data_IF_876557708158
#
_entry.id   IF_876557708158
#
_cell.length_a   1.000
_cell.length_b   1.000
_cell.length_c   1.000
_cell.angle_alpha   90.00
_cell.angle_beta   90.00
_cell.angle_gamma   90.00
#
_symmetry.space_group_name_H-M   'P 1'
#
loop_
_entity.id
_entity.type
_entity.pdbx_description
1 polymer ?
#
# COMPACT_ATOMS: atom_id res chain seq x y z
N UNK A 1 5.62 31.12 70.82
CA UNK A 1 4.33 31.79 69.25
C UNK A 1 3.81 30.08 68.93
N UNK A 2 2.22 30.38 69.02
CA UNK A 2 1.59 29.51 68.03
C UNK A 2 2.04 27.85 67.50
N UNK A 3 1.51 27.09 68.39
CA UNK A 3 0.83 25.32 67.87
C UNK A 3 0.23 25.73 66.68
N UNK A 4 0.34 24.47 65.81
CA UNK A 4 -0.93 24.41 65.04
C UNK A 4 -0.63 22.36 64.55
N UNK A 5 -1.28 21.92 64.91
CA UNK A 5 -1.64 20.62 64.58
C UNK A 5 -2.64 20.36 63.75
N UNK A 6 -2.80 20.05 62.98
CA UNK A 6 -4.29 19.31 62.15
C UNK A 6 -3.71 18.19 61.26
N UNK A 7 -4.67 17.02 61.82
CA UNK A 7 -4.76 15.90 60.68
C UNK A 7 -6.01 16.01 60.46
N UNK A 8 -6.44 15.63 59.27
CA UNK A 8 -7.57 14.46 58.84
C UNK A 8 -7.30 13.73 57.44
N UNK A 9 -7.45 12.50 57.64
CA UNK A 9 -7.99 11.72 57.04
C UNK A 9 -9.35 11.31 56.36
N UNK A 10 -9.49 10.93 55.28
CA UNK A 10 -11.31 10.39 54.74
C UNK A 10 -11.08 10.97 53.46
N UNK A 11 -11.54 10.45 52.62
CA UNK A 11 -11.96 8.71 52.39
C UNK A 11 -12.79 8.50 51.15
N UNK A 12 -12.95 7.88 50.38
CA UNK A 12 -14.13 7.59 49.52
C UNK A 12 -15.28 7.81 49.20
N UNK A 13 -15.40 8.25 47.81
CA UNK A 13 -16.01 7.51 47.12
C UNK A 13 -15.85 7.08 45.34
N UNK A 14 -16.41 5.41 45.81
CA UNK A 14 -16.70 5.05 44.47
C UNK A 14 -17.62 5.41 43.91
N UNK A 15 -17.96 5.87 42.43
CA UNK A 15 -18.89 6.50 41.34
C UNK A 15 -19.06 5.66 40.07
N UNK A 16 -19.74 4.29 40.49
CA UNK A 16 -20.28 3.45 39.27
C UNK A 16 -21.21 4.23 38.77
N UNK A 17 -21.41 5.00 37.80
CA UNK A 17 -22.86 5.63 37.06
C UNK A 17 -22.45 4.81 35.24
N UNK A 18 -23.30 3.89 35.40
CA UNK A 18 -23.75 3.04 34.25
C UNK A 18 -24.93 3.93 33.85
N UNK A 19 -24.62 4.58 32.39
CA UNK A 19 -25.07 5.29 31.86
C UNK A 19 -25.67 4.85 30.12
N UNK A 20 -26.26 3.69 30.06
CA UNK A 20 -27.13 3.66 28.61
C UNK A 20 -27.94 4.10 28.48
N UNK A 21 -27.42 5.16 27.57
CA UNK A 21 -28.39 5.72 26.51
C UNK A 21 -28.21 5.58 25.16
N UNK A 22 -28.58 4.69 24.65
CA UNK A 22 -29.02 4.79 23.17
C UNK A 22 -29.66 5.94 22.60
N UNK A 23 -28.65 7.02 21.71
CA UNK A 23 -29.53 7.58 21.40
C UNK A 23 -28.34 8.60 20.02
N UNK A 24 -28.80 7.92 19.24
CA UNK A 24 -28.17 8.51 17.89
C UNK A 24 -27.33 10.23 17.75
N UNK A 25 -26.08 9.86 17.26
CA UNK A 25 -25.83 11.35 16.54
C UNK A 25 -25.00 10.64 15.38
N UNK A 26 -25.82 11.19 13.97
CA UNK A 26 -25.42 10.72 12.67
C UNK A 26 -24.01 11.66 12.24
N UNK A 27 -22.93 10.89 11.72
CA UNK A 27 -22.60 11.63 10.46
C UNK A 27 -21.15 10.99 10.29
N UNK A 28 -20.52 9.53 10.60
CA UNK A 28 -18.97 8.85 10.04
C UNK A 28 -19.27 7.46 9.96
N UNK A 29 -20.45 7.06 9.15
CA UNK A 29 -20.42 5.75 9.17
C UNK A 29 -20.09 5.49 7.82
N UNK A 30 -20.56 6.51 6.48
CA UNK A 30 -20.28 6.21 5.36
C UNK A 30 -18.91 5.92 4.61
N UNK A 31 -18.40 6.43 4.88
CA UNK A 31 -16.39 6.17 4.39
C UNK A 31 -16.12 4.67 4.86
N UNK A 32 -17.06 3.87 6.02
CA UNK A 32 -16.27 2.93 6.25
C UNK A 32 -17.21 2.05 5.68
N UNK A 33 -18.28 2.26 5.51
CA UNK A 33 -19.18 0.66 4.74
C UNK A 33 -18.24 0.45 3.53
N UNK A 34 -18.06 1.85 2.75
CA UNK A 34 -17.77 2.09 1.49
C UNK A 34 -16.34 1.52 1.49
N UNK A 35 -15.46 1.41 2.27
CA UNK A 35 -14.17 0.97 2.22
C UNK A 35 -14.56 -1.22 2.85
N UNK A 36 -14.95 -1.26 3.05
CA UNK A 36 -15.52 -2.58 3.41
C UNK A 36 -16.42 -2.90 2.48
N UNK A 37 -16.95 -2.64 1.57
CA UNK A 37 -17.59 -2.88 0.74
C UNK A 37 -16.65 -2.82 -0.69
N UNK A 38 -15.96 -2.17 -0.43
CA UNK A 38 -14.87 -2.51 -1.53
C UNK A 38 -13.45 -3.66 -1.24
N UNK A 39 -13.43 -4.09 -0.18
CA UNK A 39 -12.46 -5.06 0.38
C UNK A 39 -13.17 -6.61 0.04
N UNK A 40 -14.57 -6.20 0.35
CA UNK A 40 -15.56 -7.62 -0.02
C UNK A 40 -15.65 -8.23 -1.38
N UNK A 41 -15.22 -7.23 -2.37
CA UNK A 41 -15.44 -7.49 -3.92
C UNK A 41 -14.19 -7.46 -4.13
N UNK A 42 -13.15 -7.02 -4.10
CA UNK A 42 -11.97 -8.10 -4.00
C UNK A 42 -11.63 -9.06 -3.34
N UNK A 43 -12.22 -9.75 -2.23
CA UNK A 43 -12.03 -10.94 -2.19
C UNK A 43 -12.88 -12.10 -3.01
N UNK A 44 -13.76 -11.70 -2.87
CA UNK A 44 -14.87 -12.59 -4.16
C UNK A 44 -14.30 -12.57 -5.36
N UNK A 45 -13.67 -11.91 -6.17
CA UNK A 45 -12.48 -11.64 -7.41
C UNK A 45 -11.58 -12.69 -7.30
N UNK A 46 -10.95 -12.59 -6.00
CA UNK A 46 -10.03 -13.32 -6.00
C UNK A 46 -10.19 -14.97 -5.76
N UNK A 47 -11.35 -14.97 -5.27
CA UNK A 47 -11.65 -16.50 -5.15
C UNK A 47 -12.37 -17.37 -6.20
N UNK A 48 -13.01 -16.48 -7.12
CA UNK A 48 -13.09 -16.91 -8.65
C UNK A 48 -11.70 -16.94 -9.74
N UNK A 49 -10.69 -16.43 -9.74
CA UNK A 49 -9.47 -16.49 -10.11
C UNK A 49 -8.80 -17.94 -9.62
N UNK A 50 -9.05 -18.60 -8.61
CA UNK A 50 -8.58 -19.33 -7.75
C UNK A 50 -9.80 -21.09 -7.74
N UNK A 51 -10.50 -20.78 -8.22
CA UNK A 51 -12.08 -22.15 -8.30
C UNK A 51 -11.87 -22.24 -9.53
N UNK A 52 -10.97 -21.57 -10.74
CA UNK A 52 -10.56 -21.84 -11.94
C UNK A 52 -9.89 -23.26 -12.82
N UNK A 53 -9.54 -24.33 -12.01
CA UNK A 53 -8.01 -25.00 -12.31
C UNK A 53 -9.32 -26.32 -11.35
N UNK A 54 -9.81 -27.23 -12.31
CA UNK A 54 -10.09 -28.22 -11.46
C UNK A 54 -10.99 -29.08 -12.71
N UNK A 55 -9.34 -29.63 -13.21
CA UNK A 55 -9.89 -31.25 -13.90
C UNK A 55 -10.89 -31.82 -14.77
N UNK A 56 -10.44 -31.80 -16.22
CA UNK A 56 -11.29 -33.13 -17.23
C UNK A 56 -10.11 -33.61 -17.94
N UNK A 57 -9.85 -34.10 -17.42
CA UNK A 57 -9.27 -35.63 -18.67
C UNK A 57 -9.11 -36.95 -18.23
N UNK A 58 -10.06 -37.64 -18.81
CA UNK A 58 -9.88 -38.66 -18.75
C UNK A 58 -11.07 -39.06 -20.31
N UNK A 59 -10.50 -39.56 -21.46
CA UNK A 59 -11.62 -39.36 -22.18
C UNK A 59 -11.08 -39.28 -24.08
N UNK A 60 -10.28 -40.86 -24.36
CA UNK A 60 -10.38 -40.96 -25.91
C UNK A 60 -9.73 -40.40 -27.01
N UNK A 61 -8.71 -40.62 -27.61
CA UNK A 61 -7.62 -41.28 -28.77
C UNK A 61 -8.65 -40.84 -29.63
N UNK A 62 -8.14 -39.84 -30.71
CA UNK A 62 -7.87 -39.56 -32.42
C UNK A 62 -6.84 -39.00 -32.85
N UNK A 63 -5.82 -38.94 -33.37
CA UNK A 63 -4.77 -38.63 -34.34
C UNK A 63 -6.39 -37.77 -35.71
N UNK A 64 -5.32 -36.38 -35.95
CA UNK A 64 -5.07 -36.14 -37.41
C UNK A 64 -3.95 -34.71 -37.00
N UNK A 65 -2.86 -34.36 -37.31
CA UNK A 65 -1.97 -33.93 -38.31
C UNK A 65 -2.28 -32.41 -38.27
N UNK A 66 -1.37 -31.43 -37.89
CA UNK A 66 -0.82 -30.26 -38.55
C UNK A 66 -1.08 -28.70 -38.76
N UNK A 67 -0.79 -28.08 -38.20
CA UNK A 67 -0.36 -26.68 -38.65
C UNK A 67 -0.04 -25.98 -37.73
N UNK A 68 1.32 -24.83 -37.73
CA UNK A 68 2.23 -24.03 -36.92
C UNK A 68 1.00 -22.79 -36.86
N UNK A 69 0.77 -22.21 -35.26
CA UNK A 69 0.43 -21.25 -34.83
C UNK A 69 0.37 -21.36 -33.65
N UNK A 70 1.73 -20.68 -33.19
CA UNK A 70 2.14 -20.53 -31.86
C UNK A 70 1.70 -18.91 -31.97
N UNK A 71 0.19 -18.96 -31.42
CA UNK A 71 -0.33 -17.21 -30.60
C UNK A 71 -0.08 -17.85 -29.03
N UNK A 72 0.85 -17.58 -29.07
CA UNK A 72 1.38 -17.83 -27.31
C UNK A 72 0.76 -16.66 -26.83
N UNK A 73 -0.54 -16.51 -26.17
CA UNK A 73 -0.82 -15.93 -24.89
C UNK A 73 -0.23 -14.98 -24.65
N UNK A 74 -1.29 -13.41 -24.99
CA UNK A 74 -0.96 -12.27 -24.24
C UNK A 74 -1.34 -12.11 -23.18
N UNK A 75 -0.60 -12.72 -22.21
CA UNK A 75 -0.69 -12.84 -20.82
C UNK A 75 -0.72 -10.80 -20.60
N UNK A 76 -1.93 -10.06 -20.06
CA UNK A 76 -2.14 -9.29 -20.00
C UNK A 76 -1.46 -8.96 -18.83
N UNK A 77 -0.28 -8.59 -18.58
CA UNK A 77 0.38 -7.57 -18.25
C UNK A 77 -0.08 -6.18 -17.79
N UNK A 78 -1.09 -6.23 -16.43
CA UNK A 78 -1.12 -4.85 -16.24
C UNK A 78 0.20 -3.97 -16.34
N UNK A 79 0.06 -3.21 -17.52
CA UNK A 79 1.71 -2.27 -17.78
C UNK A 79 2.12 -1.73 -17.21
N UNK A 80 3.29 -2.21 -16.57
CA UNK A 80 4.00 -1.34 -15.42
C UNK A 80 4.38 0.20 -16.10
N UNK A 81 4.00 1.13 -14.86
CA UNK A 81 4.51 2.35 -15.77
C UNK A 81 5.94 2.08 -16.65
N UNK A 82 6.14 3.65 -17.43
CA UNK A 82 7.02 3.51 -17.76
C UNK A 82 8.39 4.47 -17.13
N UNK A 83 9.51 4.25 -17.17
CA UNK A 83 10.89 4.89 -16.53
C UNK A 83 10.72 6.31 -16.06
N UNK A 84 9.77 6.96 -16.94
CA UNK A 84 10.19 8.38 -17.00
C UNK A 84 8.65 8.73 -15.99
N UNK A 85 7.77 8.04 -15.91
CA UNK A 85 6.50 8.14 -15.54
C UNK A 85 6.90 7.90 -13.52
N UNK A 86 7.73 7.01 -13.09
CA UNK A 86 8.24 6.52 -12.55
C UNK A 86 9.03 7.14 -11.65
N UNK A 87 10.18 7.84 -12.26
CA UNK A 87 10.62 9.29 -12.04
C UNK A 87 10.33 10.08 -11.49
N UNK A 88 9.02 10.65 -12.52
CA UNK A 88 8.27 11.51 -12.00
C UNK A 88 7.48 11.23 -10.85
N UNK A 89 6.78 10.27 -10.65
CA UNK A 89 6.26 10.12 -9.61
C UNK A 89 6.84 10.33 -8.08
N UNK A 90 7.93 9.34 -8.08
CA UNK A 90 9.00 9.60 -7.56
C UNK A 90 9.49 11.11 -6.78
N UNK A 91 9.92 11.75 -7.81
CA UNK A 91 10.37 12.83 -7.41
C UNK A 91 9.06 13.89 -7.09
N UNK A 92 7.87 13.67 -7.60
CA UNK A 92 6.56 14.70 -7.01
C UNK A 92 6.06 13.93 -5.80
N UNK A 93 6.30 12.45 -5.11
CA UNK A 93 6.31 12.69 -4.10
C UNK A 93 7.27 12.59 -3.00
N UNK A 94 8.76 12.80 -3.38
CA UNK A 94 9.82 13.33 -2.45
C UNK A 94 9.14 14.75 -2.41
N UNK A 95 9.27 15.50 -3.21
CA UNK A 95 8.96 17.00 -2.90
C UNK A 95 7.02 17.46 -2.38
N UNK A 96 6.86 16.26 -2.26
CA UNK A 96 5.29 16.59 -1.44
C UNK A 96 5.69 15.90 -0.04
N UNK A 97 6.19 14.84 0.26
CA UNK A 97 6.85 14.67 1.88
C UNK A 97 8.02 15.89 2.04
N UNK A 98 8.99 16.42 1.18
CA UNK A 98 9.80 17.74 1.57
C UNK A 98 8.86 19.05 1.77
N UNK A 99 7.59 18.96 1.32
CA UNK A 99 6.58 20.59 1.41
C UNK A 99 5.77 20.21 2.69
N UNK A 100 5.28 18.76 2.73
CA UNK A 100 4.54 18.07 4.25
C UNK A 100 4.73 19.10 5.63
N UNK A 101 3.52 20.12 6.36
CA UNK A 101 3.51 19.91 7.48
C UNK A 101 2.65 19.94 8.56
N UNK A 102 2.85 18.79 9.25
CA UNK A 102 2.01 18.21 9.77
C UNK A 102 0.84 19.46 10.86
N UNK A 103 -0.71 19.15 10.41
CA UNK A 103 -1.36 20.39 11.19
C UNK A 103 -2.34 19.66 11.51
N UNK A 104 -3.21 20.34 12.57
CA UNK A 104 -4.48 19.64 13.26
C UNK A 104 -4.40 18.82 14.31
N UNK A 105 -5.36 17.97 14.80
CA UNK A 105 -5.21 17.07 15.97
C UNK A 105 -4.30 15.96 15.59
N UNK A 106 -3.97 15.14 16.57
CA UNK A 106 -3.17 14.07 16.39
C UNK A 106 -3.62 12.87 15.20
N UNK A 107 -5.00 13.16 15.53
CA UNK A 107 -5.74 12.18 14.64
C UNK A 107 -5.56 12.21 12.98
N UNK A 108 -5.82 13.72 12.55
CA UNK A 108 -5.77 14.15 11.40
C UNK A 108 -3.89 13.86 11.11
N UNK A 109 -3.25 14.61 11.91
CA UNK A 109 -2.20 14.13 11.54
C UNK A 109 -1.25 12.85 11.48
N UNK A 110 -1.99 11.53 12.08
CA UNK A 110 -1.80 10.44 11.51
C UNK A 110 -2.88 10.26 10.50
N UNK A 111 -3.80 10.57 9.81
CA UNK A 111 -4.36 10.04 8.52
C UNK A 111 -3.35 10.90 7.36
N UNK A 112 -2.88 12.34 7.93
CA UNK A 112 -1.79 12.31 6.67
C UNK A 112 -0.65 11.90 6.78
N UNK A 113 0.47 11.19 7.85
CA UNK A 113 0.95 10.60 7.79
C UNK A 113 0.77 9.50 7.07
N UNK A 114 -0.29 8.45 7.13
CA UNK A 114 -0.81 7.05 6.46
C UNK A 114 -0.99 7.59 4.72
N UNK A 115 -1.69 8.89 4.70
CA UNK A 115 -1.75 9.11 3.23
C UNK A 115 -0.39 9.40 2.05
N UNK A 116 0.51 9.81 3.13
CA UNK A 116 1.98 10.18 2.16
C UNK A 116 2.45 8.49 2.41
N UNK A 117 2.52 7.82 3.11
CA UNK A 117 3.60 6.49 3.49
C UNK A 117 2.74 5.29 2.25
N UNK A 118 1.54 5.60 2.35
CA UNK A 118 1.20 4.70 1.25
C UNK A 118 0.61 5.19 -0.03
N UNK A 119 1.37 6.69 -0.17
CA UNK A 119 1.81 7.08 -1.99
C UNK A 119 3.28 7.16 -2.10
N UNK A 120 4.06 6.71 -1.16
CA UNK A 120 5.38 6.10 -1.44
C UNK A 120 5.25 4.72 -1.85
N UNK A 121 4.26 4.17 -0.77
CA UNK A 121 4.33 2.35 -0.78
C UNK A 121 3.79 1.80 -2.45
N UNK A 122 3.05 2.94 -3.07
CA UNK A 122 2.67 2.53 -3.85
C UNK A 122 3.13 2.65 -5.34
N UNK A 123 4.43 3.34 -4.66
CA UNK A 123 5.18 3.93 -6.25
C UNK A 123 6.56 3.35 -6.14
N UNK A 124 6.99 2.76 -4.75
CA UNK A 124 8.23 1.40 -4.36
C UNK A 124 7.59 0.34 -5.22
N UNK A 125 6.10 0.21 -4.64
CA UNK A 125 6.10 -1.40 -5.58
C UNK A 125 5.73 -1.33 -7.20
N UNK A 126 5.61 -0.19 -7.68
CA UNK A 126 5.29 0.16 -9.25
C UNK A 126 6.82 0.03 -9.72
N UNK A 127 7.84 0.43 -8.46
CA UNK A 127 9.60 0.05 -9.08
C UNK A 127 9.87 -0.89 -9.33
N UNK A 128 9.26 -2.00 -8.16
CA UNK A 128 9.42 -3.68 -8.33
C UNK A 128 8.84 -4.29 -9.41
N UNK A 129 7.58 -3.86 -9.69
CA UNK A 129 6.95 -4.30 -11.09
C UNK A 129 7.71 -3.98 -12.43
N UNK A 130 8.64 -2.82 -12.65
CA UNK A 130 9.59 -2.15 -13.43
C UNK A 130 10.42 -3.04 -13.41
N UNK A 131 11.06 -3.37 -12.59
CA UNK A 131 12.07 -4.26 -12.25
C UNK A 131 12.19 -5.79 -12.51
N UNK A 132 10.95 -6.57 -11.81
CA UNK A 132 10.53 -7.76 -12.34
C UNK A 132 10.35 -7.52 -14.03
N UNK A 133 9.84 -6.85 -14.69
CA UNK A 133 9.46 -6.77 -16.29
C UNK A 133 11.08 -6.37 -16.90
N UNK A 134 11.82 -5.64 -16.21
CA UNK A 134 13.06 -5.83 -17.02
C UNK A 134 13.93 -6.35 -17.02
N UNK A 135 13.63 -7.67 -15.36
CA UNK A 135 14.43 -8.62 -16.09
C UNK A 135 13.97 -9.90 -17.11
N UNK A 136 12.72 -9.68 -16.86
CA UNK A 136 12.29 -10.39 -18.06
C UNK A 136 12.47 -10.36 -19.52
N UNK A 137 12.27 -9.20 -19.62
CA UNK A 137 12.75 -8.42 -20.74
C UNK A 137 14.64 -8.54 -21.19
N UNK A 138 15.50 -9.04 -20.37
CA UNK A 138 17.12 -9.33 -20.80
C UNK A 138 16.54 -10.62 -20.52
N UNK A 139 16.20 -11.22 -19.73
CA UNK A 139 16.27 -13.01 -19.78
C UNK A 139 15.22 -13.25 -21.19
N UNK A 140 14.80 -12.67 -21.85
CA UNK A 140 13.99 -12.81 -22.96
C UNK A 140 15.33 -12.38 -24.39
N UNK A 141 15.96 -11.41 -23.75
CA UNK A 141 16.92 -11.14 -25.10
C UNK A 141 16.22 -10.00 -26.06
N UNK A 142 15.25 -9.56 -25.52
CA UNK A 142 14.71 -7.90 -25.74
C UNK A 142 15.56 -7.02 -25.40
N UNK A 143 16.11 -6.79 -24.02
CA UNK A 143 16.99 -5.68 -23.67
C UNK A 143 18.67 -6.91 -23.58
N UNK A 144 19.03 -5.33 -24.24
CA UNK A 144 21.14 -5.99 -23.49
C UNK A 144 21.23 -5.79 -22.37
N UNK A 145 22.29 -6.73 -21.98
CA UNK A 145 23.12 -6.30 -20.59
C UNK A 145 23.70 -5.16 -20.42
N UNK A 146 24.18 -4.20 -21.54
CA UNK A 146 24.43 -3.03 -20.88
C UNK A 146 23.35 -1.68 -20.71
N UNK A 147 22.07 -2.17 -21.20
CA UNK A 147 21.34 -1.08 -21.29
C UNK A 147 20.18 -1.86 -19.91
N UNK A 148 20.16 -2.75 -19.41
CA UNK A 148 19.91 -3.88 -18.78
C UNK A 148 20.71 -3.40 -16.96
N UNK A 149 21.54 -3.45 -17.14
CA UNK A 149 22.49 -2.43 -15.92
C UNK A 149 21.92 -1.48 -15.74
N UNK A 150 22.01 -0.54 -16.62
CA UNK A 150 21.96 1.06 -16.81
C UNK A 150 20.73 1.15 -15.80
N UNK A 151 19.26 0.59 -16.52
CA UNK A 151 18.42 0.67 -15.69
C UNK A 151 18.09 0.38 -14.68
N UNK A 152 18.62 -0.40 -14.04
CA UNK A 152 18.58 -1.57 -12.92
C UNK A 152 19.43 -0.21 -11.65
N UNK A 153 20.84 0.53 -11.98
CA UNK A 153 20.98 1.41 -11.60
C UNK A 153 20.43 2.85 -11.00
N UNK A 154 19.24 2.99 -12.43
CA UNK A 154 18.42 3.97 -12.39
C UNK A 154 17.15 3.82 -11.41
N UNK A 155 17.09 2.30 -11.76
CA UNK A 155 15.96 2.28 -10.57
C UNK A 155 16.44 2.20 -8.89
N UNK A 156 17.51 1.85 -8.48
CA UNK A 156 18.15 1.99 -7.56
C UNK A 156 18.09 3.02 -6.96
N UNK A 157 18.55 4.17 -7.95
CA UNK A 157 18.94 5.77 -7.70
C UNK A 157 17.29 6.57 -7.33
N UNK A 158 16.16 5.61 -7.59
CA UNK A 158 14.57 6.18 -7.43
C UNK A 158 13.92 5.47 -6.35
N UNK A 159 14.91 4.08 -5.95
CA UNK A 159 14.68 3.67 -3.88
C UNK A 159 14.93 4.51 -3.26
N UNK A 160 16.44 4.76 -3.25
CA UNK A 160 17.50 5.79 -3.04
C UNK A 160 16.48 7.20 -2.17
N UNK A 161 15.60 7.48 -3.18
CA UNK A 161 15.18 8.61 -3.20
C UNK A 161 13.93 8.22 -2.17
N UNK A 162 12.77 7.33 -2.68
CA UNK A 162 11.77 6.76 -1.64
C UNK A 162 12.55 6.84 -0.26
N UNK A 163 13.48 6.17 0.12
CA UNK A 163 13.66 5.96 1.85
C UNK A 163 14.15 6.95 2.14
N UNK A 164 14.75 7.86 1.51
CA UNK A 164 14.88 9.31 2.02
C UNK A 164 13.83 9.69 2.15
N UNK A 165 12.58 10.18 1.78
CA UNK A 165 11.34 10.47 1.76
C UNK A 165 10.89 10.24 2.66
N UNK A 166 10.78 8.49 2.67
CA UNK A 166 10.35 7.69 4.03
C UNK A 166 10.93 8.46 5.58
N UNK A 167 11.72 7.93 5.40
CA UNK A 167 12.59 8.31 6.67
C UNK A 167 12.26 9.72 6.92
N UNK A 168 12.76 10.48 6.22
CA UNK A 168 12.01 12.08 6.48
C UNK A 168 10.50 12.32 6.99
N UNK A 169 9.82 11.70 6.32
CA UNK A 169 7.74 11.70 6.35
C UNK A 169 8.02 10.95 8.23
N UNK A 170 8.32 9.89 8.24
CA UNK A 170 8.51 9.41 9.99
C UNK A 170 9.22 10.35 11.08
N UNK A 171 10.16 11.37 10.46
CA UNK A 171 10.96 12.38 11.77
C UNK A 171 10.15 13.42 11.59
N UNK A 172 9.59 14.04 10.39
CA UNK A 172 8.33 14.93 10.30
C UNK A 172 7.35 14.58 11.25
N UNK A 173 6.70 13.62 11.21
CA UNK A 173 5.21 13.48 11.74
C UNK A 173 5.57 12.99 12.88
N UNK A 174 6.62 12.40 13.48
CA UNK A 174 6.69 11.67 14.91
C UNK A 174 6.36 10.21 14.84
N UNK A 175 6.05 9.63 13.74
CA UNK A 175 6.09 8.64 14.05
C UNK A 175 6.75 7.42 13.42
N UNK A 176 6.77 6.58 14.25
CA UNK A 176 7.63 5.01 13.83
C UNK A 176 7.17 3.73 13.55
N UNK A 177 6.88 3.09 11.86
CA UNK A 177 5.98 2.46 11.72
C UNK A 177 6.90 1.23 11.61
#
# INVERSE_FOLDING_TARGET
MKRKRIITAAGLTLVLVSSVLTGCSDGHEDKLEDKVEKLEQQVTDLERKNAGTGSDSNGTDSNASGADTQGQDGSTSAGSADYDTLKSAVEAAAEKVNSAAPSGTAAEQREQFYTLKNELDDIDHQLDLYDDNLENEYRSGSLDAAAYRQQEKDIDALEDILDTAEDKLEVLFGIDD
#
